data_IF_937842346802
#
_entry.id   IF_937842346802
#
_cell.length_a   1.000
_cell.length_b   1.000
_cell.length_c   1.000
_cell.angle_alpha   90.00
_cell.angle_beta   90.00
_cell.angle_gamma   90.00
#
_symmetry.space_group_name_H-M   'P 1'
#
loop_
_entity.id
_entity.type
_entity.pdbx_description
1 polymer ?
#
# COMPACT_ATOMS: atom_id res chain seq x y z
N UNK A 1 0.98 16.55 7.05
CA UNK A 1 -0.31 16.12 7.51
C UNK A 1 -0.72 17.93 9.00
N UNK A 2 0.74 17.75 9.51
CA UNK A 2 1.03 19.38 10.06
C UNK A 2 0.11 20.47 9.32
N UNK A 3 0.37 20.54 8.31
CA UNK A 3 -0.14 21.83 7.52
C UNK A 3 -1.77 21.53 7.16
N UNK A 4 -2.09 20.35 7.54
CA UNK A 4 -3.78 20.46 7.26
C UNK A 4 -4.22 20.56 8.52
N UNK A 5 -3.34 20.96 9.96
CA UNK A 5 -4.03 20.71 11.01
C UNK A 5 -3.70 19.95 11.75
N UNK A 6 -4.04 18.58 11.38
CA UNK A 6 -4.17 17.28 11.91
C UNK A 6 -3.11 17.15 13.11
N UNK A 7 -3.17 16.83 13.98
CA UNK A 7 -2.33 16.10 15.74
C UNK A 7 -1.48 15.36 15.00
N UNK A 8 -0.46 15.22 14.74
CA UNK A 8 0.71 14.13 14.84
C UNK A 8 1.59 13.86 16.09
N UNK A 9 1.11 12.62 16.17
CA UNK A 9 2.15 12.19 17.48
C UNK A 9 3.40 10.92 16.32
N UNK A 10 4.91 11.38 16.36
CA UNK A 10 5.79 10.24 16.03
C UNK A 10 6.23 9.48 17.17
N UNK A 11 5.85 8.15 16.98
CA UNK A 11 6.51 6.45 18.33
C UNK A 11 7.16 5.88 17.23
N UNK A 12 7.88 5.65 17.43
CA UNK A 12 8.42 4.30 17.52
C UNK A 12 7.98 2.86 17.97
N UNK A 13 7.85 1.57 17.29
CA UNK A 13 7.13 0.82 17.26
C UNK A 13 7.77 0.36 18.85
N UNK A 14 9.11 0.27 19.57
CA UNK A 14 9.31 -0.46 20.80
C UNK A 14 8.63 0.46 21.62
N UNK A 15 8.18 1.88 21.96
CA UNK A 15 7.49 2.87 22.47
C UNK A 15 6.12 2.38 22.61
N UNK A 16 5.42 2.46 21.51
CA UNK A 16 3.90 1.95 20.73
C UNK A 16 3.71 0.56 21.90
N UNK A 17 4.81 -0.39 21.50
CA UNK A 17 4.05 -1.35 22.52
C UNK A 17 4.20 -1.18 24.12
N UNK A 18 5.29 -0.62 24.28
CA UNK A 18 5.51 -0.33 25.83
C UNK A 18 4.14 -0.02 26.31
N UNK A 19 3.28 1.36 25.57
CA UNK A 19 2.45 1.81 25.93
C UNK A 19 1.40 1.40 25.54
N UNK A 20 1.00 0.64 25.13
CA UNK A 20 -0.19 -0.38 24.44
C UNK A 20 -1.33 0.72 24.05
N UNK A 21 -0.95 2.04 23.34
CA UNK A 21 -1.72 3.02 23.14
C UNK A 21 -2.27 3.34 21.88
N UNK A 22 -2.43 2.43 21.10
CA UNK A 22 -2.56 2.12 19.76
C UNK A 22 -4.17 2.84 18.98
N UNK A 23 -5.26 2.45 20.39
CA UNK A 23 -6.45 2.64 20.05
C UNK A 23 -6.78 4.44 20.86
N UNK A 24 -5.90 5.01 21.00
CA UNK A 24 -5.47 6.05 21.05
C UNK A 24 -5.88 7.53 19.90
N UNK A 25 -5.89 6.77 19.35
CA UNK A 25 -5.26 7.12 17.84
C UNK A 25 -6.39 7.11 16.92
N UNK A 26 -7.07 8.14 15.90
CA UNK A 26 -7.59 8.08 15.05
C UNK A 26 -7.18 7.67 13.00
N UNK A 27 -5.52 7.81 13.19
CA UNK A 27 -5.30 7.48 11.97
C UNK A 27 -4.12 7.01 12.20
N UNK A 28 -3.39 5.50 11.35
CA UNK A 28 -2.44 5.42 11.73
C UNK A 28 -1.45 5.66 10.40
N UNK A 29 0.03 5.71 10.30
CA UNK A 29 1.03 6.28 9.37
C UNK A 29 1.91 5.29 9.35
N UNK A 30 2.44 4.85 8.67
CA UNK A 30 3.64 3.88 8.71
C UNK A 30 3.97 4.25 7.55
N UNK A 31 5.47 5.02 7.52
CA UNK A 31 6.25 5.81 7.08
C UNK A 31 7.04 4.90 6.02
N UNK A 32 7.86 5.31 5.12
CA UNK A 32 9.06 5.30 4.40
C UNK A 32 10.14 4.91 5.21
N UNK A 33 11.42 4.21 4.73
CA UNK A 33 12.09 4.32 5.12
C UNK A 33 12.64 2.55 4.69
N UNK A 34 13.71 2.26 5.61
CA UNK A 34 14.24 0.98 5.52
C UNK A 34 14.22 0.38 6.85
N UNK A 35 13.25 -0.34 7.35
CA UNK A 35 12.71 -1.01 8.56
C UNK A 35 13.68 -2.27 9.02
N UNK A 36 14.40 -2.45 9.83
CA UNK A 36 15.43 -2.94 9.92
C UNK A 36 16.43 -3.50 9.04
N UNK A 37 16.16 -2.63 8.11
CA UNK A 37 17.53 -2.66 7.26
C UNK A 37 17.18 -3.83 6.07
N UNK A 38 16.15 -4.12 5.52
CA UNK A 38 15.23 -5.29 5.22
C UNK A 38 16.11 -6.36 4.75
N UNK A 39 16.60 -6.58 6.16
CA UNK A 39 17.83 -7.92 6.22
C UNK A 39 16.89 -9.19 5.84
N UNK A 40 15.61 -9.30 5.60
CA UNK A 40 14.88 -10.98 5.62
C UNK A 40 14.44 -10.37 3.93
N UNK A 41 13.08 -9.75 4.21
CA UNK A 41 12.20 -8.76 3.04
C UNK A 41 11.50 -7.39 3.86
N UNK A 42 12.07 -6.24 2.81
CA UNK A 42 11.94 -5.11 2.76
C UNK A 42 10.40 -5.26 3.66
N UNK A 43 10.08 -4.88 4.72
CA UNK A 43 8.94 -4.26 5.52
C UNK A 43 8.55 -5.75 6.77
N UNK A 44 9.20 -6.88 6.25
CA UNK A 44 9.29 -8.43 7.18
C UNK A 44 9.04 -8.43 8.26
N UNK A 45 9.95 -7.92 8.97
CA UNK A 45 10.34 -8.25 10.33
C UNK A 45 9.48 -6.67 11.09
N UNK A 46 9.13 -5.91 10.60
CA UNK A 46 8.41 -4.47 11.30
C UNK A 46 7.07 -5.31 11.27
N UNK A 47 6.71 -5.76 10.10
CA UNK A 47 5.22 -6.44 9.98
C UNK A 47 5.03 -7.13 10.99
N UNK A 48 5.93 -8.60 11.28
CA UNK A 48 5.65 -9.09 12.46
C UNK A 48 5.49 -8.69 13.79
N UNK A 49 6.05 -7.77 13.88
CA UNK A 49 6.14 -6.98 15.38
C UNK A 49 4.78 -6.22 15.31
N UNK A 50 4.14 -5.57 14.51
CA UNK A 50 3.10 -5.10 14.72
C UNK A 50 1.54 -6.47 14.61
N UNK A 51 2.07 -6.89 14.18
CA UNK A 51 1.23 -8.12 14.17
C UNK A 51 0.92 -8.76 15.43
N UNK A 52 2.07 -9.31 15.89
CA UNK A 52 2.67 -9.72 17.83
C UNK A 52 1.79 -9.14 18.64
N UNK A 53 2.02 -7.84 18.18
CA UNK A 53 1.60 -6.93 19.37
C UNK A 53 0.23 -6.52 19.12
N UNK A 54 -0.55 -5.98 17.95
CA UNK A 54 -1.25 -5.19 17.64
C UNK A 54 -2.59 -5.86 16.99
N UNK A 55 -2.87 -7.23 16.98
CA UNK A 55 -3.55 -7.91 15.36
C UNK A 55 -4.97 -7.63 16.42
N UNK A 56 -5.17 -7.76 17.69
CA UNK A 56 -6.42 -7.12 18.57
C UNK A 56 -6.86 -6.04 18.40
N UNK A 57 -5.92 -4.83 18.61
CA UNK A 57 -6.37 -3.35 18.52
C UNK A 57 -6.43 -2.97 17.15
N UNK A 58 -5.92 -3.66 15.89
CA UNK A 58 -5.45 -3.48 14.76
C UNK A 58 -7.43 -3.59 14.65
N UNK A 59 -7.80 -4.58 14.38
CA UNK A 59 -8.92 -5.45 14.02
C UNK A 59 -10.09 -4.46 14.63
N UNK A 60 -10.07 -3.77 15.99
CA UNK A 60 -10.94 -2.61 16.87
C UNK A 60 -10.41 -1.53 15.66
N UNK A 61 -9.51 -0.90 15.71
CA UNK A 61 -9.11 0.42 14.67
C UNK A 61 -10.01 -0.10 13.62
N UNK A 62 -9.88 -0.71 12.77
CA UNK A 62 -10.24 -0.84 11.17
C UNK A 62 -11.85 -1.22 11.42
N UNK A 63 -12.47 -2.23 12.36
CA UNK A 63 -13.65 -1.78 12.35
C UNK A 63 -14.60 -0.65 13.48
N UNK A 64 -14.10 0.38 13.69
CA UNK A 64 -14.76 1.79 14.30
C UNK A 64 -14.19 2.18 13.03
N UNK A 65 -13.91 1.88 11.67
CA UNK A 65 -13.30 2.43 10.32
C UNK A 65 -12.33 3.77 10.79
N UNK A 66 -11.33 3.08 11.02
CA UNK A 66 -10.04 4.27 11.14
C UNK A 66 -8.99 3.98 10.46
N UNK A 67 -8.64 5.03 9.44
CA UNK A 67 -7.97 4.80 8.40
C UNK A 67 -6.64 4.54 8.67
N UNK A 68 -5.85 3.51 7.91
CA UNK A 68 -4.51 3.33 8.08
C UNK A 68 -4.01 3.74 6.33
N UNK A 69 -2.54 4.23 6.63
CA UNK A 69 -1.85 4.40 5.56
C UNK A 69 -0.49 4.03 5.35
N UNK A 70 -0.22 3.08 4.46
CA UNK A 70 1.08 2.76 4.21
C UNK A 70 2.08 3.29 3.01
N UNK A 71 3.35 3.88 3.15
CA UNK A 71 3.99 4.68 2.10
C UNK A 71 5.58 4.37 2.04
N UNK A 72 5.81 3.83 0.87
CA UNK A 72 6.86 3.34 0.58
C UNK A 72 7.05 1.66 1.02
N UNK A 73 8.01 1.65 2.20
CA UNK A 73 8.38 0.51 3.31
C UNK A 73 7.06 0.53 3.88
N UNK A 74 6.90 1.51 4.59
CA UNK A 74 5.04 1.05 5.50
C UNK A 74 4.11 0.14 4.29
N UNK A 75 3.74 0.67 3.26
CA UNK A 75 3.44 -0.27 2.34
C UNK A 75 3.64 -1.40 1.99
N UNK A 76 5.11 -1.65 2.17
CA UNK A 76 5.58 -3.14 1.93
C UNK A 76 4.66 -4.33 3.44
N UNK A 77 5.37 -3.45 4.36
CA UNK A 77 4.95 -3.48 6.00
C UNK A 77 3.02 -4.37 5.83
N UNK A 78 2.58 -3.10 5.72
CA UNK A 78 0.74 -3.38 5.01
C UNK A 78 0.77 -4.77 4.62
N UNK A 79 1.64 -4.87 2.88
CA UNK A 79 0.96 -6.16 2.07
C UNK A 79 1.96 -7.43 3.37
N UNK A 80 2.91 -7.45 3.89
CA UNK A 80 3.43 -8.75 4.68
C UNK A 80 3.05 -8.83 5.76
N UNK A 81 1.64 -7.71 6.80
CA UNK A 81 1.14 -8.10 7.46
C UNK A 81 -0.60 -8.54 6.79
N UNK A 82 -0.43 -8.63 6.23
CA UNK A 82 -1.89 -9.60 5.25
C UNK A 82 -3.20 -8.25 5.21
N UNK A 83 -2.89 -7.04 5.80
CA UNK A 83 -3.59 -5.38 5.97
C UNK A 83 -3.90 -5.02 4.76
N UNK A 84 -3.30 -5.82 3.70
CA UNK A 84 -3.27 -5.68 1.88
C UNK A 84 -2.83 -6.85 1.50
N UNK A 85 -3.97 -7.07 0.26
CA UNK A 85 -5.08 -6.97 -0.36
C UNK A 85 -6.77 -6.67 0.53
N UNK A 86 -6.00 -8.05 1.32
CA UNK A 86 -7.18 -8.35 2.71
C UNK A 86 -8.37 -9.65 1.67
N UNK A 87 -8.18 -9.89 1.10
CA UNK A 87 -9.39 -10.60 -0.17
C UNK A 87 -9.39 -12.34 0.39
N UNK A 88 -10.69 -12.60 0.55
CA UNK A 88 -11.67 -11.91 0.40
C UNK A 88 -11.86 -11.34 1.83
N UNK A 89 -11.46 -11.08 2.93
CA UNK A 89 -11.36 -10.96 4.32
C UNK A 89 -10.08 -10.51 4.54
N UNK A 90 -9.66 -9.90 5.51
CA UNK A 90 -8.76 -9.48 6.53
C UNK A 90 -8.44 -11.14 7.10
N UNK A 91 -7.07 -11.19 6.54
CA UNK A 91 -6.38 -12.39 7.27
C UNK A 91 -5.43 -12.86 8.25
N UNK A 92 -4.43 -11.41 8.12
CA UNK A 92 -3.61 -10.93 9.09
C UNK A 92 -2.28 -12.37 8.29
N UNK A 93 -2.30 -12.99 7.29
CA UNK A 93 -1.61 -13.40 6.87
C UNK A 93 -1.50 -12.97 4.91
N UNK A 94 0.42 -12.74 4.62
CA UNK A 94 0.17 -12.38 3.29
C UNK A 94 -0.44 -12.87 2.44
N UNK A 95 -1.68 -12.48 1.42
CA UNK A 95 -2.22 -12.44 0.47
C UNK A 95 -1.30 -12.54 -0.96
N UNK A 96 -0.15 -11.63 -1.04
CA UNK A 96 0.63 -11.05 -2.42
C UNK A 96 1.95 -10.50 -1.40
N UNK A 97 2.76 -10.62 -2.48
CA UNK A 97 3.99 -10.00 -2.29
C UNK A 97 4.63 -8.71 -2.56
N UNK A 98 5.10 -7.84 -2.30
CA UNK A 98 6.02 -6.66 -3.18
C UNK A 98 7.16 -7.19 -3.31
N UNK A 99 7.67 -7.20 -4.76
CA UNK A 99 8.69 -7.77 -5.45
C UNK A 99 9.47 -6.99 -5.75
N UNK A 100 10.72 -7.54 -6.34
CA UNK A 100 11.64 -6.47 -7.16
C UNK A 100 10.95 -6.34 -8.55
N UNK A 101 11.53 -5.25 -9.01
CA UNK A 101 11.17 -4.73 -10.80
C UNK A 101 11.55 -5.64 -11.43
N UNK A 102 10.69 -5.65 -12.89
CA UNK A 102 10.85 -6.45 -13.89
C UNK A 102 12.18 -6.18 -14.29
N UNK A 103 12.71 -4.86 -14.29
CA UNK A 103 14.37 -4.61 -14.57
C UNK A 103 15.23 -4.95 -13.57
N UNK A 104 15.05 -5.37 -12.48
CA UNK A 104 15.82 -6.07 -11.64
C UNK A 104 16.70 -4.74 -10.86
N UNK A 105 16.10 -3.56 -11.10
CA UNK A 105 16.62 -1.85 -10.63
C UNK A 105 16.05 -0.95 -9.73
N UNK A 106 16.82 -0.62 -9.08
CA UNK A 106 15.95 0.60 -8.76
C UNK A 106 15.43 1.93 -9.80
N UNK A 107 14.23 1.54 -9.75
CA UNK A 107 13.59 2.23 -10.69
C UNK A 107 13.72 3.88 -10.09
N UNK A 108 13.88 5.29 -10.74
CA UNK A 108 13.57 6.64 -10.42
C UNK A 108 13.65 7.56 -11.58
N UNK A 109 12.58 7.46 -11.95
CA UNK A 109 11.96 8.55 -12.92
C UNK A 109 10.81 9.08 -12.94
N UNK A 110 10.56 9.81 -14.05
CA UNK A 110 9.01 10.95 -14.09
C UNK A 110 8.43 10.29 -15.60
N UNK A 111 9.49 9.58 -16.71
CA UNK A 111 9.36 9.18 -17.77
C UNK A 111 9.49 7.36 -17.89
N UNK A 112 8.57 7.09 -19.21
CA UNK A 112 8.93 5.36 -19.21
C UNK A 112 8.72 5.31 -21.16
N UNK A 113 9.80 5.43 -21.57
CA UNK A 113 9.76 5.17 -22.81
C UNK A 113 9.76 6.91 -23.74
N UNK A 114 10.32 7.75 -23.36
CA UNK A 114 9.78 8.88 -23.54
C UNK A 114 8.51 10.21 -23.45
N UNK A 115 7.94 9.07 -22.62
CA UNK A 115 5.97 9.52 -22.30
C UNK A 115 6.38 9.73 -20.87
N UNK A 116 5.44 10.64 -20.11
CA UNK A 116 5.48 10.71 -18.39
C UNK A 116 4.74 9.24 -17.88
N UNK A 117 4.84 9.07 -16.85
CA UNK A 117 3.89 7.92 -15.92
C UNK A 117 3.09 8.78 -15.76
N UNK A 118 1.63 8.26 -16.32
CA UNK A 118 0.51 8.50 -15.10
C UNK A 118 0.03 7.14 -14.76
N UNK A 119 -1.14 7.75 -13.50
CA UNK A 119 -1.76 6.84 -12.96
C UNK A 119 -3.03 7.15 -13.30
N UNK A 120 -4.09 6.34 -13.65
CA UNK A 120 -5.67 6.93 -13.55
C UNK A 120 -5.76 6.40 -12.57
N UNK A 121 -6.81 7.63 -11.80
CA UNK A 121 -7.58 6.79 -10.44
C UNK A 121 -8.70 5.86 -10.87
N UNK A 122 -8.95 4.75 -10.71
CA UNK A 122 -10.14 3.86 -11.12
C UNK A 122 -10.83 3.52 -9.78
N UNK A 123 -10.68 4.21 -8.59
CA UNK A 123 -11.75 4.15 -7.61
C UNK A 123 -12.82 4.99 -7.37
N UNK A 124 -14.19 4.16 -7.11
CA UNK A 124 -15.59 4.72 -6.93
C UNK A 124 -15.74 5.57 -6.09
N UNK A 125 -14.56 5.10 -4.92
CA UNK A 125 -15.13 6.01 -3.57
C UNK A 125 -15.24 5.11 -2.38
N UNK A 126 -14.56 4.02 -2.32
CA UNK A 126 -14.05 3.37 -1.07
C UNK A 126 -12.88 3.86 -0.61
N UNK A 127 -12.23 4.33 -1.07
CA UNK A 127 -11.01 4.45 -0.62
C UNK A 127 -11.07 5.99 -0.09
N UNK A 128 -10.29 6.49 1.07
CA UNK A 128 -10.85 7.30 2.02
C UNK A 128 -10.06 7.96 1.55
N UNK A 129 -8.76 8.09 1.14
CA UNK A 129 -8.02 8.99 0.52
C UNK A 129 -7.80 9.53 -0.91
N UNK A 130 -8.67 8.87 -1.29
CA UNK A 130 -8.73 9.36 -2.74
C UNK A 130 -10.26 10.08 -3.22
N UNK A 131 -11.10 10.08 -1.98
CA UNK A 131 -12.77 10.79 -2.24
C UNK A 131 -12.22 12.05 -3.36
N UNK A 132 -11.70 12.51 -2.88
CA UNK A 132 -11.60 14.03 -3.76
C UNK A 132 -11.19 14.11 -4.76
N UNK A 133 -10.79 13.23 -5.40
CA UNK A 133 -9.75 12.80 -6.59
C UNK A 133 -11.44 12.67 -8.18
N UNK A 134 -11.43 12.69 -8.68
CA UNK A 134 -12.36 12.39 -9.67
C UNK A 134 -12.31 10.81 -10.33
N UNK A 135 -13.06 9.90 -10.39
CA UNK A 135 -13.22 8.69 -10.86
C UNK A 135 -12.45 9.04 -12.35
N UNK A 136 -11.65 8.67 -12.75
CA UNK A 136 -11.04 8.82 -14.29
C UNK A 136 -9.96 9.97 -14.17
N UNK A 137 -9.78 10.65 -13.16
CA UNK A 137 -8.52 11.57 -13.59
C UNK A 137 -7.17 10.84 -13.29
N UNK A 138 -6.43 11.61 -14.00
CA UNK A 138 -4.69 11.24 -14.58
C UNK A 138 -4.29 12.10 -13.86
N UNK A 139 -3.36 11.59 -12.61
CA UNK A 139 -2.31 11.86 -12.26
C UNK A 139 -0.79 11.85 -12.65
N UNK A 140 0.01 12.60 -12.69
CA UNK A 140 1.47 12.66 -12.81
C UNK A 140 2.18 12.32 -11.75
N UNK A 141 2.55 10.93 -11.74
CA UNK A 141 3.71 10.67 -10.65
C UNK A 141 5.04 9.65 -11.02
N UNK A 142 6.26 9.66 -10.30
CA UNK A 142 7.46 9.38 -10.50
C UNK A 142 7.18 7.99 -9.76
N UNK A 143 7.68 7.27 -10.35
CA UNK A 143 8.27 5.76 -9.62
C UNK A 143 9.90 6.30 -9.61
N UNK A 144 9.64 5.58 -7.99
CA UNK A 144 10.99 5.68 -6.85
C UNK A 144 11.27 4.35 -6.10
N UNK A 145 11.25 3.22 -6.41
CA UNK A 145 11.41 2.08 -6.08
C UNK A 145 12.04 0.77 -6.59
N UNK A 146 12.50 0.11 -5.89
CA UNK A 146 13.41 -0.90 -6.44
C UNK A 146 12.32 -2.33 -5.97
N UNK A 147 11.39 -2.42 -5.08
CA UNK A 147 10.63 -3.81 -4.28
C UNK A 147 9.34 -2.35 -4.54
N UNK A 148 8.50 -2.67 -5.94
CA UNK A 148 7.13 -1.95 -5.99
C UNK A 148 6.20 -2.76 -6.66
N UNK A 149 6.34 -4.34 -7.41
CA UNK A 149 5.94 -4.60 -8.10
C UNK A 149 5.08 -5.96 -7.02
N UNK A 150 3.88 -6.15 -7.26
CA UNK A 150 2.78 -6.70 -6.23
C UNK A 150 2.74 -7.82 -7.20
N UNK A 151 2.77 -9.10 -6.62
CA UNK A 151 2.47 -10.23 -7.09
C UNK A 151 1.63 -11.11 -6.58
N UNK A 152 0.73 -12.04 -6.87
CA UNK A 152 0.10 -12.95 -6.50
C UNK A 152 0.35 -14.14 -7.12
N UNK A 153 0.04 -15.45 -6.10
CA UNK A 153 0.10 -17.04 -6.54
C UNK A 153 -0.38 -16.73 -7.60
N UNK A 154 0.49 -17.42 -9.14
CA UNK A 154 -0.18 -17.57 -10.63
C UNK A 154 -1.78 -18.13 -10.60
N UNK A 155 -1.56 -19.08 -9.99
CA UNK A 155 -3.17 -20.08 -9.63
C UNK A 155 -4.66 -19.12 -9.35
N UNK A 156 -3.77 -18.15 -8.38
CA UNK A 156 -4.81 -17.19 -8.08
C UNK A 156 -5.05 -15.86 -8.48
N UNK A 157 -3.80 -15.71 -9.25
CA UNK A 157 -3.57 -13.76 -9.66
C UNK A 157 -5.20 -13.02 -10.64
N UNK A 158 -5.56 -13.62 -11.04
CA UNK A 158 -6.82 -13.51 -12.16
C UNK A 158 -7.71 -13.09 -11.12
N UNK A 159 -8.47 -14.24 -10.47
CA UNK A 159 -9.15 -14.17 -9.28
C UNK A 159 -9.40 -13.09 -8.20
N UNK A 160 -8.04 -12.75 -7.59
CA UNK A 160 -7.48 -11.51 -6.55
C UNK A 160 -7.92 -10.38 -7.78
N UNK A 161 -7.46 -10.48 -8.63
CA UNK A 161 -7.39 -9.04 -9.57
C UNK A 161 -9.33 -8.90 -9.83
N UNK A 162 -9.83 -9.93 -10.35
CA UNK A 162 -11.26 -9.40 -10.28
C UNK A 162 -11.88 -9.29 -9.06
N UNK A 163 -11.72 -9.44 -7.92
CA UNK A 163 -12.19 -9.63 -6.58
C UNK A 163 -11.98 -7.96 -6.43
N UNK A 164 -10.46 -7.53 -6.59
CA UNK A 164 -10.17 -5.76 -6.10
C UNK A 164 -10.76 -5.49 -6.95
N UNK A 165 -11.14 -5.49 -8.18
CA UNK A 165 -12.51 -4.76 -9.02
C UNK A 165 -13.51 -4.43 -8.36
N UNK A 166 -14.39 -5.79 -7.87
CA UNK A 166 -15.33 -5.56 -7.42
C UNK A 166 -15.49 -4.91 -6.42
N UNK A 167 -14.43 -4.97 -5.42
CA UNK A 167 -14.34 -4.61 -4.08
C UNK A 167 -14.19 -2.74 -4.11
N UNK A 168 -14.37 -2.66 -5.20
CA UNK A 168 -13.53 -0.99 -5.36
C UNK A 168 -12.18 -0.99 -4.50
N UNK A 169 -11.24 -1.91 -4.19
CA UNK A 169 -10.44 -1.80 -3.72
C UNK A 169 -8.96 -1.36 -4.28
N UNK A 170 -8.78 -1.68 -6.25
CA UNK A 170 -8.13 -0.74 -7.12
C UNK A 170 -8.26 0.77 -6.93
N UNK A 171 -7.02 1.16 -6.42
CA UNK A 171 -7.34 2.39 -6.68
C UNK A 171 -6.74 3.33 -7.81
N UNK A 172 -5.55 2.74 -8.52
CA UNK A 172 -4.61 3.51 -9.44
C UNK A 172 -4.37 2.34 -10.66
N UNK A 173 -4.66 2.44 -11.74
CA UNK A 173 -3.81 2.24 -12.61
C UNK A 173 -2.43 2.93 -13.51
N UNK A 174 -1.96 2.53 -13.79
CA UNK A 174 -1.07 2.73 -14.87
C UNK A 174 -1.73 3.29 -16.37
N UNK A 175 -1.85 4.08 -16.99
CA UNK A 175 -1.92 4.66 -18.08
C UNK A 175 -0.82 4.44 -19.29
N UNK A 176 -1.02 3.42 -20.22
CA UNK A 176 -0.37 3.92 -21.61
C UNK A 176 -0.82 4.45 -22.39
N UNK A 177 -0.17 5.79 -22.47
CA UNK A 177 -0.81 7.00 -23.63
C UNK A 177 -0.92 6.23 -24.82
N UNK A 178 -0.14 5.23 -25.22
CA UNK A 178 0.00 4.83 -26.46
C UNK A 178 -1.13 4.22 -27.02
N UNK A 179 -1.52 3.03 -25.96
CA UNK A 179 -2.61 1.89 -25.85
C UNK A 179 -3.82 2.44 -25.88
N UNK A 180 -4.17 3.96 -25.32
CA UNK A 180 -5.48 4.01 -25.18
C UNK A 180 -6.26 3.01 -23.95
N UNK A 181 -5.78 2.13 -23.67
CA UNK A 181 -6.10 1.21 -22.62
C UNK A 181 -5.18 1.24 -21.51
N UNK A 182 -6.15 1.16 -20.00
CA UNK A 182 -5.65 0.63 -19.03
C UNK A 182 -5.00 -0.38 -18.93
N UNK A 183 -3.17 -0.11 -19.21
CA UNK A 183 -2.88 -1.56 -18.83
C UNK A 183 -2.75 -2.19 -17.89
N UNK A 184 -2.78 -3.57 -17.29
CA UNK A 184 -2.73 -3.91 -16.16
C UNK A 184 -0.85 -3.92 -15.73
N UNK A 185 -0.76 -3.03 -15.06
CA UNK A 185 0.23 -2.68 -14.71
C UNK A 185 1.42 -3.69 -13.83
N UNK A 186 1.74 -4.50 -14.78
CA UNK A 186 2.91 -5.78 -14.74
C UNK A 186 3.95 -4.87 -14.87
N UNK A 187 4.97 -4.91 -14.23
CA UNK A 187 6.08 -4.60 -14.35
C UNK A 187 6.82 -3.24 -14.78
N UNK A 188 6.86 -2.27 -13.42
CA UNK A 188 7.99 -1.62 -13.52
C UNK A 188 8.97 -2.55 -12.45
#
# INVERSE_FOLDING_TARGET
LLDLGIQVSRIIIKELIKKNNLLDYNLLVLPGGFSYSDYVRAGAIWAKEIISHFKKDINLFLDEGRPIIGICNGFQVLVETGLLPAIPNLSFSPQATVTTNASNRFECRWVSNDDFLYIKNVNKGKCVFTKKINSGSLLKMPIAHGEGRISFLKDKEQKYITKLEENDQLVFRFVDKKAGSAGTGSGV
#
